data_IF_962090916944
#
_entry.id   IF_962090916944
#
_cell.length_a   1.000
_cell.length_b   1.000
_cell.length_c   1.000
_cell.angle_alpha   90.00
_cell.angle_beta   90.00
_cell.angle_gamma   90.00
#
_symmetry.space_group_name_H-M   'P 1'
#
loop_
_entity.id
_entity.type
_entity.pdbx_description
1 polymer ?
#
# COMPACT_ATOMS: atom_id res chain seq x y z
N UNK A 1 41.52 -22.94 87.26
CA UNK A 1 41.68 -22.48 85.80
C UNK A 1 40.98 -22.83 84.57
N UNK A 2 40.27 -21.51 84.18
CA UNK A 2 39.34 -21.27 83.02
C UNK A 2 40.24 -21.72 81.67
N UNK A 3 39.68 -22.19 80.60
CA UNK A 3 40.30 -22.29 79.08
C UNK A 3 39.66 -21.43 78.69
N UNK A 4 40.31 -20.00 78.06
CA UNK A 4 39.69 -18.96 77.16
C UNK A 4 39.38 -19.88 75.65
N UNK A 5 38.42 -19.97 75.24
CA UNK A 5 37.93 -20.17 73.65
C UNK A 5 37.45 -19.16 72.38
N UNK A 6 38.75 -18.71 72.58
CA UNK A 6 38.68 -17.95 71.35
C UNK A 6 38.01 -18.19 69.65
N UNK A 7 36.85 -17.56 69.37
CA UNK A 7 35.81 -17.92 68.24
C UNK A 7 36.16 -16.76 67.08
N UNK A 8 37.17 -17.49 66.04
CA UNK A 8 37.58 -16.50 65.22
C UNK A 8 36.30 -16.23 64.00
N UNK A 9 35.69 -14.94 63.91
CA UNK A 9 34.92 -15.24 63.31
C UNK A 9 35.07 -14.33 61.72
N UNK A 10 35.15 -15.80 60.93
CA UNK A 10 35.79 -15.07 59.40
C UNK A 10 34.73 -14.79 59.03
N UNK A 11 34.08 -12.76 58.82
CA UNK A 11 33.22 -12.77 57.69
C UNK A 11 34.02 -12.69 56.08
N UNK A 12 33.23 -13.47 55.50
CA UNK A 12 33.35 -13.78 54.09
C UNK A 12 32.22 -12.30 53.79
N UNK A 13 33.27 -11.35 53.10
CA UNK A 13 32.48 -10.57 52.45
C UNK A 13 32.16 -10.57 50.95
N UNK A 14 30.69 -10.81 50.98
CA UNK A 14 30.42 -11.09 49.49
C UNK A 14 30.21 -9.81 49.01
N UNK A 15 31.30 -9.46 48.04
CA UNK A 15 31.27 -8.01 46.88
C UNK A 15 30.26 -8.20 46.22
N UNK A 16 28.88 -7.66 46.36
CA UNK A 16 27.83 -7.83 44.85
C UNK A 16 28.70 -6.84 44.06
N UNK A 17 29.32 -7.73 42.62
CA UNK A 17 29.59 -6.74 41.72
C UNK A 17 28.07 -6.01 40.95
N UNK A 18 28.01 -5.21 41.16
CA UNK A 18 26.93 -4.15 40.86
C UNK A 18 26.55 -4.40 39.10
N UNK A 19 25.80 -4.61 38.55
CA UNK A 19 25.46 -5.04 36.96
C UNK A 19 26.26 -4.03 36.45
N UNK A 20 27.00 -4.09 35.62
CA UNK A 20 27.44 -3.06 34.60
C UNK A 20 26.30 -2.85 33.71
N UNK A 21 25.94 -1.71 33.79
CA UNK A 21 24.92 -0.67 32.67
C UNK A 21 25.61 -1.07 31.15
N UNK A 22 24.67 -2.42 30.81
CA UNK A 22 25.38 -1.94 29.40
C UNK A 22 24.87 -0.74 28.67
N UNK A 23 26.10 0.15 28.31
CA UNK A 23 26.11 1.02 27.28
C UNK A 23 25.16 1.10 26.58
N UNK A 24 23.71 1.30 26.07
CA UNK A 24 23.46 1.55 24.86
C UNK A 24 24.02 1.64 23.78
N UNK A 25 24.75 1.05 23.02
CA UNK A 25 25.48 1.74 21.91
C UNK A 25 24.31 2.46 20.89
N UNK A 26 24.55 3.84 21.06
CA UNK A 26 23.72 4.18 20.25
C UNK A 26 23.61 4.09 18.84
N UNK A 27 22.85 2.83 18.19
CA UNK A 27 22.39 2.81 17.06
C UNK A 27 22.34 4.14 16.01
N UNK A 28 23.95 4.29 15.36
CA UNK A 28 23.74 5.13 14.40
C UNK A 28 22.71 5.45 13.70
N UNK A 29 21.33 6.63 13.70
CA UNK A 29 20.68 6.80 12.81
C UNK A 29 20.91 6.65 11.28
N UNK A 30 20.95 5.36 10.87
CA UNK A 30 21.78 5.22 9.40
C UNK A 30 21.54 6.66 8.69
N UNK A 31 22.84 6.86 8.13
CA UNK A 31 22.44 7.92 7.24
C UNK A 31 21.47 7.90 6.04
N UNK A 32 20.95 9.26 5.98
CA UNK A 32 20.15 8.69 4.69
C UNK A 32 20.90 8.16 3.50
N UNK A 33 20.08 7.75 2.98
CA UNK A 33 21.07 6.45 1.78
C UNK A 33 21.52 7.47 0.44
N UNK A 34 22.28 7.56 0.36
CA UNK A 34 22.84 8.67 -0.79
C UNK A 34 22.27 9.03 -1.92
N UNK A 35 21.84 7.46 -2.78
CA UNK A 35 21.08 7.78 -3.80
C UNK A 35 19.52 8.59 -3.65
N UNK A 36 19.12 8.61 -2.22
CA UNK A 36 17.85 9.39 -2.06
C UNK A 36 18.14 11.44 -2.15
N UNK A 37 19.22 11.63 -1.71
CA UNK A 37 19.77 13.13 -1.81
C UNK A 37 19.51 13.66 -3.10
N UNK A 38 19.78 12.54 -4.26
CA UNK A 38 20.00 13.28 -5.60
C UNK A 38 18.75 12.66 -6.63
N UNK A 39 17.74 11.66 -5.80
CA UNK A 39 16.28 11.09 -6.41
C UNK A 39 15.32 12.32 -7.55
N UNK A 40 15.27 12.33 -8.42
CA UNK A 40 14.21 12.98 -8.92
C UNK A 40 12.89 12.13 -9.03
N UNK A 41 12.27 12.92 -8.17
CA UNK A 41 10.79 12.11 -7.87
C UNK A 41 9.61 12.17 -8.66
N UNK A 42 8.97 10.78 -8.74
CA UNK A 42 7.78 11.13 -9.55
C UNK A 42 6.48 10.27 -8.86
N UNK A 43 5.35 11.37 -8.46
CA UNK A 43 4.62 11.04 -6.90
C UNK A 43 3.21 10.52 -8.68
N UNK A 44 3.15 9.27 -8.62
CA UNK A 44 1.86 8.43 -9.27
C UNK A 44 0.55 7.66 -8.55
N UNK A 45 -0.27 9.20 -8.90
CA UNK A 45 -1.92 8.13 -8.68
C UNK A 45 -2.19 7.24 -9.36
N UNK A 46 -2.16 5.88 -9.41
CA UNK A 46 -2.21 5.03 -10.24
C UNK A 46 -3.68 5.33 -11.29
N UNK A 47 -4.64 4.84 -10.33
CA UNK A 47 -5.62 5.26 -10.57
C UNK A 47 -6.24 6.36 -12.30
N UNK A 48 -5.14 7.41 -11.65
CA UNK A 48 -5.17 8.68 -12.58
C UNK A 48 -4.08 9.18 -13.82
N UNK A 49 -3.54 7.59 -13.61
CA UNK A 49 -1.96 7.92 -14.53
C UNK A 49 -2.72 7.55 -15.70
N UNK A 50 -2.73 6.03 -15.77
CA UNK A 50 -2.67 5.77 -17.61
C UNK A 50 -3.66 4.32 -17.03
N UNK A 51 -4.68 3.98 -18.12
CA UNK A 51 -5.31 3.26 -18.07
C UNK A 51 -4.81 2.36 -19.18
N UNK A 52 -3.76 1.46 -19.32
CA UNK A 52 -3.38 0.29 -20.13
C UNK A 52 -3.57 -1.20 -20.46
N UNK A 53 -4.69 -1.14 -19.82
CA UNK A 53 -5.59 -2.65 -19.88
C UNK A 53 -7.15 -2.12 -19.73
N UNK A 54 -7.86 -1.78 -20.39
CA UNK A 54 -9.33 -1.68 -20.54
C UNK A 54 -10.21 -2.97 -19.77
N UNK A 55 -9.58 -4.03 -19.92
CA UNK A 55 -10.03 -5.59 -19.44
C UNK A 55 -10.39 -5.73 -18.18
N UNK A 56 -9.22 -4.73 -17.25
CA UNK A 56 -9.69 -4.60 -16.38
C UNK A 56 -10.29 -3.48 -15.35
N UNK A 57 -10.72 -2.67 -15.77
CA UNK A 57 -11.64 -1.49 -15.70
C UNK A 57 -12.48 -1.79 -14.40
N UNK A 58 -12.52 -0.89 -13.41
CA UNK A 58 -13.50 -1.61 -12.09
C UNK A 58 -15.15 -1.30 -12.82
N UNK A 59 -15.83 -1.99 -11.67
CA UNK A 59 -17.37 -1.97 -12.14
C UNK A 59 -17.70 -1.66 -10.75
N UNK A 60 -19.13 -1.60 -10.94
CA UNK A 60 -19.97 -0.82 -9.58
C UNK A 60 -19.57 -1.85 -7.92
N UNK A 61 -19.65 -2.89 -8.61
CA UNK A 61 -19.14 -4.22 -7.52
C UNK A 61 -17.92 -3.25 -6.67
N UNK A 62 -16.83 -3.28 -7.68
CA UNK A 62 -15.61 -3.06 -6.90
C UNK A 62 -15.56 -1.64 -6.24
N UNK A 63 -16.51 -0.85 -6.41
CA UNK A 63 -16.43 0.48 -5.86
C UNK A 63 -17.42 0.26 -4.68
N UNK A 64 -18.16 -0.69 -4.58
CA UNK A 64 -19.21 -1.13 -2.90
C UNK A 64 -18.17 -0.62 -1.83
N UNK A 65 -18.69 -0.39 -1.14
CA UNK A 65 -17.86 0.39 0.54
C UNK A 65 -17.25 1.84 0.24
N UNK A 66 -16.95 2.49 -0.88
CA UNK A 66 -16.90 4.06 -0.85
C UNK A 66 -17.86 5.22 -0.32
N UNK A 67 -19.00 4.82 -0.62
CA UNK A 67 -19.46 5.52 0.15
C UNK A 67 -21.10 4.49 0.91
N UNK A 68 -21.86 5.06 2.09
CA UNK A 68 -22.84 4.00 2.57
C UNK A 68 -23.91 3.76 1.63
N UNK A 69 -23.74 4.25 0.40
CA UNK A 69 -25.12 3.79 -0.42
C UNK A 69 -24.30 2.83 -1.87
N UNK A 70 -24.97 2.46 -2.46
CA UNK A 70 -24.20 1.28 -3.80
C UNK A 70 -24.30 1.98 -4.05
N UNK A 71 -23.55 2.00 -5.54
CA UNK A 71 -23.40 2.43 -6.82
C UNK A 71 -24.10 2.38 -7.49
N UNK A 72 -24.87 3.28 -8.36
CA UNK A 72 -25.99 3.31 -9.42
C UNK A 72 -25.54 1.72 -10.59
N UNK A 73 -26.70 1.08 -10.86
CA UNK A 73 -26.32 0.19 -11.81
C UNK A 73 -25.32 0.62 -12.90
N UNK A 74 -26.00 1.67 -13.56
CA UNK A 74 -25.39 2.01 -14.46
C UNK A 74 -24.25 3.20 -14.33
N UNK A 75 -23.51 2.70 -13.12
CA UNK A 75 -22.39 3.36 -12.72
C UNK A 75 -20.95 2.56 -13.76
N UNK A 76 -20.02 3.60 -14.20
CA UNK A 76 -19.03 3.22 -15.43
C UNK A 76 -18.02 3.81 -15.23
N UNK A 77 -16.87 3.94 -16.00
CA UNK A 77 -15.54 4.49 -15.36
C UNK A 77 -16.26 5.83 -16.24
N UNK A 78 -14.86 6.77 -15.92
CA UNK A 78 -15.32 8.13 -16.68
C UNK A 78 -13.91 8.23 -17.69
N UNK A 79 -14.52 8.43 -19.08
CA UNK A 79 -13.54 8.75 -20.39
C UNK A 79 -13.17 9.65 -19.92
N UNK A 80 -11.32 9.23 -20.37
CA UNK A 80 -10.57 10.44 -20.07
C UNK A 80 -10.24 11.70 -20.69
N UNK A 81 -11.25 11.90 -21.88
CA UNK A 81 -11.48 12.71 -22.26
C UNK A 81 -12.87 13.80 -22.07
N UNK A 82 -13.61 13.48 -20.70
CA UNK A 82 -14.18 13.87 -20.38
C UNK A 82 -13.88 15.18 -19.41
N UNK A 83 -14.85 16.40 -19.61
CA UNK A 83 -14.93 17.88 -18.67
C UNK A 83 -14.26 17.05 -17.51
N UNK A 84 -13.64 18.00 -16.54
CA UNK A 84 -13.24 16.96 -15.21
C UNK A 84 -14.57 17.63 -14.03
N UNK A 85 -15.37 18.69 -14.71
CA UNK A 85 -16.28 19.34 -14.18
C UNK A 85 -17.94 18.89 -14.28
N UNK A 86 -18.04 18.34 -15.37
CA UNK A 86 -19.02 17.37 -16.16
C UNK A 86 -19.41 16.37 -15.29
N UNK A 87 -20.55 16.32 -14.66
CA UNK A 87 -20.88 14.75 -13.94
C UNK A 87 -21.23 13.90 -15.22
N UNK A 88 -20.58 12.64 -14.52
CA UNK A 88 -21.41 11.77 -15.46
C UNK A 88 -23.05 11.41 -15.88
N UNK A 89 -23.38 10.97 -16.44
CA UNK A 89 -25.13 10.11 -16.79
C UNK A 89 -25.51 9.60 -15.84
N UNK A 90 -24.84 8.51 -14.97
CA UNK A 90 -25.00 7.99 -13.64
C UNK A 90 -25.08 8.83 -12.24
N UNK A 91 -23.81 10.13 -12.10
CA UNK A 91 -23.67 10.79 -11.21
C UNK A 91 -24.85 11.62 -11.21
N UNK A 92 -25.71 12.99 -12.36
CA UNK A 92 -26.57 13.05 -12.75
C UNK A 92 -27.76 12.69 -12.12
N UNK A 93 -28.15 11.25 -12.71
CA UNK A 93 -29.33 10.45 -12.09
C UNK A 93 -29.79 10.24 -10.98
N UNK A 94 -28.67 10.28 -10.06
CA UNK A 94 -28.34 10.65 -8.05
C UNK A 94 -29.45 11.99 -8.02
N UNK A 95 -29.39 12.80 -8.49
CA UNK A 95 -29.77 13.95 -8.40
C UNK A 95 -28.66 14.93 -7.60
N UNK A 96 -27.78 14.45 -6.65
CA UNK A 96 -26.84 14.99 -6.35
C UNK A 96 -25.57 15.72 -6.83
N UNK A 97 -25.39 16.48 -6.15
CA UNK A 97 -24.12 18.01 -7.01
C UNK A 97 -22.98 17.01 -7.47
N UNK A 98 -22.00 17.48 -7.68
CA UNK A 98 -20.87 17.02 -8.28
C UNK A 98 -19.71 16.54 -7.46
N UNK A 99 -19.22 17.21 -6.05
CA UNK A 99 -18.71 17.07 -4.94
C UNK A 99 -18.97 15.39 -4.31
N UNK A 100 -20.90 15.31 -4.29
CA UNK A 100 -21.10 14.43 -3.32
C UNK A 100 -21.19 12.72 -4.31
N UNK A 101 -20.47 12.75 -5.55
CA UNK A 101 -20.56 11.98 -6.60
C UNK A 101 -19.22 11.71 -7.36
N UNK A 102 -18.38 12.75 -6.78
CA UNK A 102 -16.88 12.74 -7.31
C UNK A 102 -15.87 11.31 -7.37
N UNK A 103 -16.29 11.22 -5.58
CA UNK A 103 -15.66 9.88 -4.70
C UNK A 103 -16.12 8.92 -5.39
N UNK A 104 -16.94 8.44 -6.18
CA UNK A 104 -17.42 7.43 -6.79
C UNK A 104 -16.47 7.34 -8.41
N UNK A 105 -15.92 8.64 -9.19
CA UNK A 105 -15.47 8.29 -10.45
C UNK A 105 -14.17 7.65 -10.56
N UNK A 106 -14.02 6.75 -11.28
CA UNK A 106 -12.83 6.51 -12.14
C UNK A 106 -12.71 6.57 -13.29
N UNK A 107 -11.26 6.35 -13.49
CA UNK A 107 -10.90 6.56 -14.63
C UNK A 107 -9.65 5.38 -15.68
N UNK A 108 -9.99 4.51 -14.71
CA UNK A 108 -9.34 2.66 -14.99
C UNK A 108 -7.69 2.78 -14.77
N UNK A 109 -6.96 3.88 -14.43
CA UNK A 109 -5.26 3.83 -14.24
C UNK A 109 -5.01 2.35 -13.79
N UNK A 110 -4.31 1.56 -14.20
CA UNK A 110 -3.60 0.25 -13.95
C UNK A 110 -2.21 0.85 -14.01
N UNK A 111 -1.69 -0.83 -13.03
CA UNK A 111 -0.15 -1.11 -13.07
C UNK A 111 0.60 -1.80 -14.83
N UNK A 112 -0.02 -1.53 -15.82
CA UNK A 112 0.38 -1.65 -17.15
C UNK A 112 0.42 -0.75 -17.80
N UNK A 113 -0.57 0.23 -17.55
CA UNK A 113 -0.05 1.72 -18.15
C UNK A 113 1.07 2.33 -17.10
N UNK A 114 1.29 2.10 -15.89
CA UNK A 114 2.71 2.48 -15.33
C UNK A 114 3.68 1.99 -16.37
N UNK A 115 3.63 0.61 -16.49
CA UNK A 115 4.80 0.17 -17.27
C UNK A 115 5.00 0.93 -18.31
N UNK A 116 3.96 0.68 -19.50
CA UNK A 116 3.78 1.30 -20.56
C UNK A 116 4.53 2.97 -20.75
N UNK A 117 4.78 3.70 -19.92
CA UNK A 117 5.34 4.59 -19.55
C UNK A 117 6.43 4.94 -18.75
N UNK A 118 7.12 3.81 -18.55
CA UNK A 118 8.50 3.64 -18.13
C UNK A 118 9.85 4.76 -18.56
N UNK A 119 9.72 4.13 -19.73
CA UNK A 119 10.38 4.91 -20.56
C UNK A 119 10.32 6.38 -20.96
N UNK A 120 9.30 7.00 -21.02
CA UNK A 120 8.19 8.22 -20.69
C UNK A 120 9.16 8.92 -19.81
N UNK A 121 8.96 8.48 -18.38
CA UNK A 121 9.43 8.69 -17.36
C UNK A 121 10.97 8.74 -17.25
N UNK A 122 11.74 7.55 -17.68
CA UNK A 122 12.88 7.87 -17.73
C UNK A 122 13.74 8.66 -18.31
N UNK A 123 13.19 8.99 -19.96
CA UNK A 123 13.73 9.86 -20.57
C UNK A 123 13.31 11.48 -20.10
N UNK A 124 12.35 11.57 -18.94
CA UNK A 124 11.69 13.00 -18.31
C UNK A 124 13.07 12.91 -17.18
N UNK A 125 14.10 11.96 -17.13
CA UNK A 125 15.09 11.97 -16.04
C UNK A 125 14.55 11.12 -14.10
N UNK A 126 13.33 10.59 -14.28
CA UNK A 126 13.36 10.28 -12.91
C UNK A 126 14.03 9.09 -12.52
N UNK A 127 13.82 9.02 -11.24
CA UNK A 127 15.32 8.45 -10.87
C UNK A 127 14.38 7.53 -9.25
N UNK A 128 13.29 7.70 -8.85
CA UNK A 128 12.54 6.98 -8.23
C UNK A 128 10.79 7.84 -8.31
N UNK A 129 10.16 6.63 -8.07
CA UNK A 129 8.71 6.25 -8.16
C UNK A 129 7.67 6.40 -7.00
N UNK A 130 6.87 7.16 -6.90
CA UNK A 130 6.14 6.91 -5.31
C UNK A 130 4.88 7.02 -6.03
N UNK A 131 4.00 5.84 -5.47
CA UNK A 131 3.27 5.14 -5.85
C UNK A 131 2.30 5.39 -4.85
N UNK A 132 1.10 6.30 -5.03
CA UNK A 132 0.00 6.88 -3.95
C UNK A 132 -0.32 4.51 -3.52
N UNK A 133 -1.34 4.93 -2.41
CA UNK A 133 -1.46 3.47 -2.07
C UNK A 133 -1.88 2.67 -3.16
N UNK A 134 -1.42 1.20 -3.28
CA UNK A 134 -1.70 0.08 -4.60
C UNK A 134 -2.44 -0.81 -3.58
N UNK A 135 -2.97 -1.14 -2.47
CA UNK A 135 -3.58 -2.30 -1.94
C UNK A 135 -5.07 -2.33 -2.49
N UNK A 136 -5.73 -3.50 -2.44
CA UNK A 136 -6.99 -3.88 -2.67
C UNK A 136 -7.32 -2.72 -1.63
N UNK A 137 -8.76 -1.90 -2.41
CA UNK A 137 -9.40 -1.21 -1.45
C UNK A 137 -10.52 -0.72 -2.47
N UNK A 138 -12.13 0.13 -1.95
CA UNK A 138 -13.03 0.25 -2.59
C UNK A 138 -12.58 1.86 -3.33
N UNK A 139 -11.76 2.39 -2.54
CA UNK A 139 -12.05 4.10 -3.31
C UNK A 139 -10.67 4.26 -4.12
N UNK A 140 -10.72 5.34 -5.06
CA UNK A 140 -10.36 5.85 -5.99
C UNK A 140 -8.64 5.94 -5.30
N UNK A 141 -8.34 6.05 -4.15
CA UNK A 141 -6.86 6.61 -3.41
C UNK A 141 -6.05 5.47 -2.69
N UNK A 142 -7.12 4.25 -2.23
CA UNK A 142 -6.80 3.22 -1.90
C UNK A 142 -6.31 3.12 -0.25
N UNK A 143 -6.30 4.54 0.50
CA UNK A 143 -5.84 4.37 1.53
C UNK A 143 -6.96 3.83 2.57
N UNK A 144 -8.22 3.32 2.60
CA UNK A 144 -9.01 2.70 2.50
C UNK A 144 -9.11 0.95 2.68
N UNK A 145 -7.65 0.75 2.76
CA UNK A 145 -7.60 -0.99 2.36
C UNK A 145 -8.94 -1.95 2.57
N UNK A 146 -9.19 -2.82 1.79
CA UNK A 146 -10.18 -4.01 2.42
C UNK A 146 -8.54 -4.94 2.41
N UNK A 147 -7.45 -4.98 1.71
CA UNK A 147 -6.44 -5.92 2.29
C UNK A 147 -5.21 -5.46 2.11
N UNK A 148 -4.39 -5.23 2.86
CA UNK A 148 -2.72 -5.00 3.01
C UNK A 148 -2.08 -5.99 2.25
N UNK A 149 -2.42 -7.42 1.93
CA UNK A 149 -1.73 -8.15 1.73
C UNK A 149 -1.10 -8.45 -0.10
N UNK A 150 -2.46 -7.83 -0.32
CA UNK A 150 -2.25 -7.72 -2.19
C UNK A 150 -2.32 -6.56 -2.76
N UNK A 151 -2.36 -6.32 -4.15
CA UNK A 151 -2.04 -5.03 -4.89
C UNK A 151 -3.74 -5.01 -5.09
N UNK A 152 -4.48 -4.04 -5.50
CA UNK A 152 -5.65 -3.54 -5.82
C UNK A 152 -6.05 -4.33 -6.97
N UNK A 153 -7.31 -5.63 -7.25
CA UNK A 153 -7.41 -6.63 -8.45
C UNK A 153 -7.66 -5.89 -9.29
N UNK A 154 -8.19 -4.34 -9.98
CA UNK A 154 -8.35 -3.71 -11.13
C UNK A 154 -7.07 -3.10 -11.45
N UNK A 155 -5.71 -2.88 -10.39
CA UNK A 155 -4.60 -2.79 -11.31
C UNK A 155 -3.72 -3.78 -11.84
N UNK A 156 -4.11 -5.02 -11.93
CA UNK A 156 -3.86 -6.36 -12.20
C UNK A 156 -4.76 -6.51 -13.50
N UNK A 157 -4.14 -7.87 -14.26
CA UNK A 157 -5.19 -8.60 -15.64
C UNK A 157 -6.05 -9.25 -15.36
N UNK A 158 -6.32 -10.20 -13.74
CA UNK A 158 -7.38 -10.96 -13.66
C UNK A 158 -8.48 -10.53 -12.83
N UNK A 159 -8.88 -8.96 -12.57
CA UNK A 159 -9.74 -8.61 -11.28
C UNK A 159 -10.46 -9.70 -10.91
N UNK A 160 -10.99 -10.49 -11.28
CA UNK A 160 -12.58 -11.60 -10.81
C UNK A 160 -11.58 -12.95 -10.33
N UNK A 161 -10.80 -13.36 -11.29
CA UNK A 161 -9.59 -14.56 -10.55
C UNK A 161 -9.14 -14.09 -9.02
N UNK A 162 -8.65 -12.82 -9.33
CA UNK A 162 -7.66 -12.49 -8.12
C UNK A 162 -8.86 -12.19 -6.63
N UNK A 163 -10.19 -11.19 -7.26
CA UNK A 163 -11.30 -11.58 -6.39
C UNK A 163 -11.22 -13.13 -5.66
N UNK A 164 -11.27 -13.77 -6.57
CA UNK A 164 -11.49 -15.49 -6.14
C UNK A 164 -10.63 -15.61 -4.96
N UNK A 165 -9.12 -15.40 -5.52
CA UNK A 165 -8.64 -15.59 -4.78
C UNK A 165 -8.09 -14.96 -3.05
N UNK A 166 -8.19 -14.10 -3.07
CA UNK A 166 -8.50 -13.29 -2.27
C UNK A 166 -9.67 -13.92 -1.05
N UNK A 167 -10.58 -14.16 -1.38
CA UNK A 167 -12.08 -14.31 -0.70
C UNK A 167 -11.48 -15.88 -0.33
N UNK A 168 -10.59 -16.72 -1.14
CA UNK A 168 -10.81 -18.32 -0.66
C UNK A 168 -9.18 -18.11 0.55
N UNK A 169 -8.87 -17.17 1.40
CA UNK A 169 -7.76 -16.75 1.96
C UNK A 169 -8.40 -16.33 3.48
N UNK A 170 -7.52 -17.73 4.51
CA UNK A 170 -7.84 -17.18 5.85
C UNK A 170 -7.09 -15.83 5.90
N UNK A 171 -7.21 -14.58 6.60
CA UNK A 171 -7.16 -13.56 7.04
C UNK A 171 -6.00 -13.80 7.97
N UNK A 172 -5.96 -14.97 8.44
CA UNK A 172 -5.28 -15.27 9.91
C UNK A 172 -3.50 -16.19 9.47
N UNK A 173 -4.31 -16.96 8.88
CA UNK A 173 -3.05 -17.57 8.44
C UNK A 173 -2.58 -17.52 6.92
N UNK A 174 -1.43 -16.85 7.28
CA UNK A 174 -0.30 -16.81 6.10
C UNK A 174 0.04 -17.60 5.20
N UNK A 175 -0.07 -19.16 5.41
CA UNK A 175 -0.31 -20.43 4.47
C UNK A 175 -0.90 -20.58 3.24
N UNK A 176 -2.17 -19.48 3.79
CA UNK A 176 -3.17 -19.56 3.17
C UNK A 176 -3.25 -18.57 1.91
N UNK A 177 -2.52 -17.97 1.89
CA UNK A 177 -2.15 -16.68 1.04
C UNK A 177 -1.41 -17.24 -0.41
N UNK A 178 -1.67 -16.64 -1.25
CA UNK A 178 -1.72 -16.82 -2.84
C UNK A 178 -1.61 -15.53 -3.66
N UNK A 179 0.29 -15.49 -4.19
CA UNK A 179 -0.09 -14.77 -5.21
C UNK A 179 -1.13 -14.38 -6.19
N UNK A 180 -1.74 -12.96 -6.26
CA UNK A 180 -2.72 -12.68 -7.12
C UNK A 180 -1.95 -12.64 -8.32
N UNK A 181 -2.55 -12.04 -9.73
CA UNK A 181 -2.41 -11.73 -10.98
C UNK A 181 -1.76 -10.59 -11.01
N UNK A 182 -2.13 -9.45 -10.25
CA UNK A 182 -2.03 -8.44 -9.99
C UNK A 182 -0.44 -7.92 -8.87
N UNK A 183 -0.49 -8.75 -7.89
CA UNK A 183 1.02 -8.81 -7.00
C UNK A 183 2.23 -9.23 -8.37
N UNK A 184 1.93 -10.30 -8.96
CA UNK A 184 2.76 -10.11 -10.12
C UNK A 184 3.03 -9.69 -11.30
N UNK A 185 2.03 -8.64 -11.44
CA UNK A 185 2.33 -7.66 -12.39
C UNK A 185 2.76 -6.36 -11.63
N UNK A 186 2.78 -6.18 -10.46
CA UNK A 186 3.52 -5.08 -9.48
C UNK A 186 4.95 -5.14 -9.29
N UNK A 187 5.13 -6.94 -9.22
CA UNK A 187 6.72 -7.33 -9.21
C UNK A 187 7.28 -7.33 -10.99
N UNK A 188 6.81 -7.40 -11.67
CA UNK A 188 7.21 -6.85 -13.18
C UNK A 188 7.30 -5.57 -13.27
N UNK A 189 5.97 -4.67 -12.79
CA UNK A 189 6.76 -3.31 -12.75
C UNK A 189 8.27 -2.71 -11.72
N UNK A 190 8.18 -3.62 -10.74
CA UNK A 190 9.52 -3.32 -9.93
C UNK A 190 10.60 -3.62 -10.65
N UNK A 191 10.62 -5.01 -11.26
CA UNK A 191 11.92 -5.40 -12.10
C UNK A 191 12.27 -4.50 -13.16
N UNK A 192 11.27 -3.75 -14.04
CA UNK A 192 11.49 -2.88 -15.18
C UNK A 192 11.23 -1.65 -15.07
N UNK A 193 11.28 -0.91 -13.60
CA UNK A 193 11.92 -0.02 -13.18
C UNK A 193 13.33 0.13 -12.91
N UNK A 194 13.59 -0.91 -12.00
CA UNK A 194 14.95 -1.18 -11.47
C UNK A 194 16.04 -1.63 -12.54
N UNK A 195 15.59 -2.06 -13.40
CA UNK A 195 15.96 -2.06 -15.04
C UNK A 195 16.57 -0.84 -15.91
N UNK A 196 15.38 0.18 -15.43
CA UNK A 196 15.72 1.72 -16.38
C UNK A 196 16.49 2.21 -15.01
N UNK A 197 17.04 1.85 -13.85
CA UNK A 197 17.66 2.88 -12.41
C UNK A 197 16.73 3.49 -11.45
N UNK A 198 15.46 3.30 -12.07
CA UNK A 198 14.57 4.08 -11.12
C UNK A 198 14.19 3.19 -9.79
N UNK A 199 14.04 3.66 -8.88
CA UNK A 199 13.49 3.06 -7.47
C UNK A 199 11.74 3.12 -7.60
N UNK A 200 11.00 2.31 -6.74
CA UNK A 200 10.08 2.05 -6.18
C UNK A 200 9.32 2.33 -4.78
N UNK A 201 8.83 3.44 -4.52
CA UNK A 201 8.38 3.51 -3.19
C UNK A 201 7.11 3.31 -3.02
N UNK A 202 6.27 2.46 -2.24
CA UNK A 202 4.82 2.69 -1.96
C UNK A 202 3.99 3.49 -0.60
N UNK A 203 3.20 3.91 -1.12
CA UNK A 203 2.33 4.60 0.28
C UNK A 203 1.60 4.16 1.04
N UNK A 204 1.85 3.56 2.28
CA UNK A 204 0.45 3.06 3.00
C UNK A 204 -0.24 3.71 4.01
N UNK A 205 -1.54 3.33 4.66
CA UNK A 205 -2.20 3.75 5.27
C UNK A 205 -2.10 2.73 6.65
N UNK A 206 -0.65 3.01 7.55
CA UNK A 206 -0.33 2.09 8.64
C UNK A 206 -1.50 2.74 10.12
N UNK A 207 -2.15 4.02 9.94
CA UNK A 207 -3.21 4.47 11.23
C UNK A 207 -4.60 4.06 10.91
N UNK A 208 -4.95 3.56 9.78
CA UNK A 208 -6.46 3.36 9.68
C UNK A 208 -6.65 2.25 8.33
N UNK A 209 -7.82 1.14 8.89
CA UNK A 209 -8.28 0.49 7.58
C UNK A 209 -9.86 0.96 7.00
N UNK A 210 -9.73 0.34 5.70
CA UNK A 210 -11.46 0.75 5.59
C UNK A 210 -12.65 0.36 5.83
N UNK A 211 -13.29 0.71 5.93
CA UNK A 211 -14.91 -0.58 6.63
C UNK A 211 -15.10 -1.47 6.11
N UNK A 212 -14.47 -1.93 4.94
CA UNK A 212 -14.71 -3.25 4.12
C UNK A 212 -13.69 -4.51 4.49
N UNK A 213 -12.56 -3.86 5.54
CA UNK A 213 -11.51 -4.48 5.97
C UNK A 213 -11.92 -6.00 6.46
N UNK A 214 -11.26 -6.90 6.71
CA UNK A 214 -11.98 -7.95 7.43
C UNK A 214 -12.48 -8.28 8.91
N UNK A 215 -11.51 -7.66 9.23
CA UNK A 215 -11.61 -7.38 11.19
C UNK A 215 -12.08 -6.39 11.19
N UNK A 216 -13.13 -5.65 10.56
CA UNK A 216 -13.94 -4.43 10.87
C UNK A 216 -15.47 -5.18 11.44
#
# INVERSE_FOLDING_TARGET
MPRLVILLLLATGCTREAPREAVATKQSVSAVPAWAADAIWYQIFVERFRNGDPANDPTAHDIEGVTDERPPEAWRPTPWSQDWYRQEPWARATGKDFYSTVQSRRYGGDLQGVIDRLDYLQDLGVTALFLNPVNDAPSLHKYDARNYRHIDRNFGPDPRGDEVRMTAEDPVDPKTWKWTAADSLFLGLVREAHRRGMRIIMDYSWNHTGITFWAW
#
